data_IF_734747765673
#
_entry.id   IF_734747765673
#
_cell.length_a   1.000
_cell.length_b   1.000
_cell.length_c   1.000
_cell.angle_alpha   90.00
_cell.angle_beta   90.00
_cell.angle_gamma   90.00
#
_symmetry.space_group_name_H-M   'P 1'
#
loop_
_entity.id
_entity.type
_entity.pdbx_description
1 polymer ?
#
# COMPACT_ATOMS: atom_id res chain seq x y z
N UNK A 1 6.67 -29.73 8.42
CA UNK A 1 6.65 -29.86 6.76
C UNK A 1 8.31 -29.74 6.58
N UNK A 2 9.08 -30.60 6.72
CA UNK A 2 10.53 -30.71 5.57
C UNK A 2 10.62 -30.77 3.74
N UNK A 3 10.67 -30.42 3.47
CA UNK A 3 11.33 -30.97 1.58
C UNK A 3 12.10 -31.12 1.50
N UNK A 4 12.41 -32.62 1.41
CA UNK A 4 13.21 -33.60 1.13
C UNK A 4 13.87 -34.03 0.12
N UNK A 5 12.97 -33.28 -1.33
CA UNK A 5 13.08 -33.92 -2.49
C UNK A 5 14.30 -33.11 -3.30
N UNK A 6 15.33 -33.51 -3.09
CA UNK A 6 16.46 -33.13 -3.70
C UNK A 6 16.87 -31.92 -5.05
N UNK A 7 16.04 -32.38 -5.79
CA UNK A 7 15.33 -31.55 -7.37
C UNK A 7 14.92 -30.60 -7.22
N UNK A 8 13.89 -30.35 -6.55
CA UNK A 8 12.81 -29.43 -6.22
C UNK A 8 14.20 -28.37 -5.44
N UNK A 9 14.58 -28.95 -4.54
CA UNK A 9 16.00 -27.69 -4.07
C UNK A 9 17.00 -27.28 -4.30
N UNK A 10 17.24 -28.20 -5.61
CA UNK A 10 18.39 -27.84 -6.56
C UNK A 10 17.74 -26.61 -7.19
N UNK A 11 16.86 -26.83 -8.09
CA UNK A 11 16.03 -25.54 -8.77
C UNK A 11 15.58 -24.05 -8.39
N UNK A 12 15.39 -24.30 -6.82
CA UNK A 12 15.03 -23.01 -5.79
C UNK A 12 16.64 -22.79 -5.92
N UNK A 13 17.81 -23.66 -5.54
CA UNK A 13 19.17 -22.73 -5.24
C UNK A 13 19.43 -22.41 -6.76
N UNK A 14 19.61 -22.69 -8.14
CA UNK A 14 19.97 -22.59 -9.37
C UNK A 14 19.15 -20.92 -9.30
N UNK A 15 17.69 -20.60 -9.16
CA UNK A 15 16.84 -19.29 -8.72
C UNK A 15 17.80 -18.34 -7.96
N UNK A 16 17.89 -18.57 -6.79
CA UNK A 16 18.80 -18.14 -5.43
C UNK A 16 19.99 -17.53 -6.37
N UNK A 17 20.73 -18.15 -7.00
CA UNK A 17 22.31 -17.96 -7.50
C UNK A 17 22.26 -17.15 -8.62
N UNK A 18 21.19 -17.25 -9.71
CA UNK A 18 20.66 -16.32 -11.23
C UNK A 18 21.29 -14.94 -10.90
N UNK A 19 22.23 -14.69 -11.87
CA UNK A 19 22.84 -13.69 -11.65
C UNK A 19 22.17 -12.74 -12.21
N UNK A 20 21.80 -11.31 -11.66
CA UNK A 20 21.18 -9.78 -12.12
C UNK A 20 22.17 -9.17 -13.04
N UNK A 21 21.66 -9.34 -14.23
CA UNK A 21 22.10 -8.17 -15.15
C UNK A 21 21.18 -7.22 -15.32
N UNK A 22 21.90 -6.44 -15.31
CA UNK A 22 21.41 -5.01 -15.41
C UNK A 22 22.03 -4.51 -16.43
N UNK A 23 20.56 -3.67 -17.42
CA UNK A 23 21.23 -3.12 -18.67
C UNK A 23 22.53 -2.44 -18.85
N UNK A 24 23.08 -1.43 -20.05
CA UNK A 24 24.01 -1.08 -19.93
C UNK A 24 23.62 0.40 -19.98
N UNK A 25 24.26 1.06 -19.30
CA UNK A 25 23.89 2.74 -18.36
C UNK A 25 25.16 3.22 -19.54
N UNK A 26 24.43 4.01 -20.12
CA UNK A 26 25.52 4.56 -21.41
C UNK A 26 26.65 3.89 -22.24
N UNK A 27 28.05 4.15 -22.05
CA UNK A 27 28.95 3.31 -22.96
C UNK A 27 29.29 2.00 -22.29
N UNK A 28 29.03 1.86 -21.09
CA UNK A 28 29.00 0.24 -19.89
C UNK A 28 28.55 -0.31 -20.66
N UNK A 29 29.77 -1.22 -20.57
CA UNK A 29 29.23 -2.72 -20.68
C UNK A 29 28.00 -3.33 -19.64
N UNK A 30 27.39 -4.10 -20.03
CA UNK A 30 25.97 -4.73 -18.66
C UNK A 30 27.15 -5.43 -17.38
N UNK A 31 26.27 -5.16 -16.58
CA UNK A 31 27.10 -5.36 -14.81
C UNK A 31 26.07 -6.44 -14.68
N UNK A 32 27.28 -7.96 -14.23
CA UNK A 32 26.26 -8.93 -13.87
C UNK A 32 26.58 -9.29 -12.25
N UNK A 33 25.64 -8.43 -11.34
CA UNK A 33 25.99 -9.32 -10.19
C UNK A 33 25.56 -10.52 -9.65
N UNK A 34 26.45 -11.05 -8.95
CA UNK A 34 25.89 -12.38 -8.23
C UNK A 34 25.65 -12.10 -6.80
N UNK A 35 25.17 -11.90 -6.26
CA UNK A 35 24.30 -12.21 -5.13
C UNK A 35 24.70 -13.16 -3.93
N UNK A 36 25.22 -13.01 -2.88
CA UNK A 36 25.39 -14.07 -1.62
C UNK A 36 24.28 -13.84 -1.12
N UNK A 37 23.37 -12.51 -1.11
CA UNK A 37 21.95 -12.53 -0.04
C UNK A 37 21.42 -12.05 -0.84
N UNK A 38 19.88 -12.24 -0.67
CA UNK A 38 18.41 -11.64 -0.81
C UNK A 38 17.93 -12.99 -2.74
N UNK A 39 16.55 -12.60 -2.80
CA UNK A 39 16.55 -13.23 -3.75
C UNK A 39 16.22 -12.03 -5.12
N UNK A 40 16.60 -12.47 -6.25
CA UNK A 40 16.19 -11.65 -7.61
C UNK A 40 14.88 -10.94 -7.87
N UNK A 41 14.68 -9.52 -7.23
CA UNK A 41 13.28 -8.52 -7.48
C UNK A 41 13.21 -8.95 -8.88
N UNK A 42 11.67 -9.66 -8.93
CA UNK A 42 11.05 -9.83 -9.73
C UNK A 42 10.49 -11.46 -10.17
N UNK A 43 11.70 -12.05 -9.32
CA UNK A 43 11.30 -13.66 -9.46
C UNK A 43 9.60 -14.12 -9.13
N UNK A 44 9.27 -14.62 -9.80
CA UNK A 44 7.78 -15.45 -9.61
C UNK A 44 7.50 -15.91 -8.08
N UNK A 45 8.64 -16.88 -7.91
CA UNK A 45 8.99 -17.76 -6.67
C UNK A 45 9.58 -16.47 -5.36
N UNK A 46 9.50 -15.55 -5.44
CA UNK A 46 10.67 -14.62 -4.70
C UNK A 46 9.31 -13.99 -3.29
N UNK A 47 8.02 -13.75 -4.01
CA UNK A 47 7.72 -13.26 -2.39
C UNK A 47 6.72 -14.96 -1.98
N UNK A 48 6.44 -16.40 -2.29
CA UNK A 48 6.31 -17.40 -1.60
C UNK A 48 7.62 -17.86 -0.85
N UNK A 49 8.91 -17.63 -1.28
CA UNK A 49 10.15 -17.76 -1.06
C UNK A 49 10.48 -16.82 0.75
N UNK A 50 10.01 -15.58 0.65
CA UNK A 50 9.96 -14.64 1.65
C UNK A 50 8.97 -15.39 2.53
N UNK A 51 7.42 -15.56 2.25
CA UNK A 51 6.61 -16.55 3.60
C UNK A 51 7.14 -17.42 3.85
N UNK A 52 7.93 -18.16 3.32
CA UNK A 52 8.25 -19.67 3.70
C UNK A 52 9.34 -19.44 4.80
N UNK A 53 10.25 -18.41 5.00
CA UNK A 53 11.30 -17.88 5.25
C UNK A 53 10.38 -17.19 6.36
N UNK A 54 9.72 -16.23 6.69
CA UNK A 54 9.07 -15.76 7.74
C UNK A 54 8.12 -16.47 8.40
N UNK A 55 7.63 -17.38 7.71
CA UNK A 55 6.53 -18.60 8.53
C UNK A 55 7.28 -19.17 9.96
N UNK A 56 8.25 -19.32 9.92
CA UNK A 56 8.94 -20.00 10.94
C UNK A 56 8.98 -18.93 11.94
N UNK A 57 9.44 -17.49 12.14
CA UNK A 57 9.05 -16.50 12.84
C UNK A 57 7.64 -16.36 13.62
N UNK A 58 6.87 -16.64 12.77
CA UNK A 58 4.99 -16.72 12.96
C UNK A 58 5.19 -17.89 14.13
N UNK A 59 5.75 -18.77 13.79
CA UNK A 59 5.71 -20.61 14.46
C UNK A 59 6.08 -19.72 15.81
N UNK A 60 7.62 -19.17 15.95
CA UNK A 60 8.01 -19.02 17.15
C UNK A 60 7.48 -18.07 18.23
N UNK A 61 6.83 -17.08 17.25
CA UNK A 61 5.99 -16.02 18.05
C UNK A 61 5.01 -16.48 18.84
N UNK A 62 4.29 -17.60 17.97
CA UNK A 62 3.02 -18.11 18.53
C UNK A 62 3.47 -19.36 19.44
N UNK A 63 4.21 -19.95 19.78
CA UNK A 63 4.67 -20.88 20.72
C UNK A 63 4.20 -20.79 22.36
N UNK A 64 4.33 -22.01 22.76
CA UNK A 64 4.32 -21.76 24.57
C UNK A 64 5.04 -20.91 25.10
N UNK A 65 6.19 -20.51 24.79
CA UNK A 65 7.16 -19.85 25.13
C UNK A 65 7.70 -17.92 24.31
N UNK A 66 6.79 -18.16 23.27
CA UNK A 66 6.27 -17.37 22.54
C UNK A 66 5.83 -16.00 23.16
N UNK A 67 5.95 -14.48 22.20
CA UNK A 67 5.36 -13.10 22.64
C UNK A 67 3.98 -13.41 22.79
N UNK A 68 3.53 -14.15 22.31
CA UNK A 68 1.88 -14.43 21.88
C UNK A 68 1.01 -14.63 23.36
N UNK A 69 2.11 -15.44 24.06
CA UNK A 69 1.71 -16.21 25.48
C UNK A 69 2.07 -14.81 26.69
N UNK A 70 3.41 -14.88 26.77
CA UNK A 70 3.78 -13.65 27.81
C UNK A 70 3.61 -12.44 27.61
N UNK A 71 3.82 -11.75 26.43
CA UNK A 71 3.24 -10.47 26.18
C UNK A 71 1.77 -9.62 25.81
N UNK A 72 1.07 -11.70 25.57
CA UNK A 72 -0.10 -11.45 25.03
C UNK A 72 -0.12 -10.75 23.68
N UNK A 73 0.96 -10.73 22.75
CA UNK A 73 1.32 -9.90 21.91
C UNK A 73 -0.10 -10.80 20.80
N UNK A 74 -0.07 -10.04 19.40
CA UNK A 74 -0.73 -10.41 18.10
C UNK A 74 0.27 -10.07 16.71
N UNK A 75 0.87 -10.76 16.27
CA UNK A 75 1.45 -10.28 15.26
C UNK A 75 0.66 -10.49 13.97
N UNK A 76 0.82 -9.47 13.00
CA UNK A 76 0.17 -9.30 11.92
C UNK A 76 1.04 -9.00 10.87
N UNK A 77 1.16 -10.16 9.93
CA UNK A 77 2.15 -10.23 8.62
C UNK A 77 1.64 -10.40 7.48
N UNK A 78 2.11 -9.57 6.51
CA UNK A 78 1.45 -9.28 5.01
C UNK A 78 2.72 -9.50 4.53
N UNK A 79 3.35 -10.86 4.01
CA UNK A 79 4.23 -10.73 2.67
C UNK A 79 5.80 -10.34 3.79
N UNK A 80 6.74 -9.73 3.59
CA UNK A 80 7.50 -9.21 4.19
C UNK A 80 7.70 -7.98 5.33
N UNK A 81 6.13 -7.09 5.51
CA UNK A 81 5.79 -6.07 6.10
C UNK A 81 5.02 -6.97 7.61
N UNK A 82 5.30 -6.74 8.32
CA UNK A 82 4.44 -7.25 9.62
C UNK A 82 4.16 -6.08 11.10
N UNK A 83 3.02 -6.07 11.63
CA UNK A 83 2.67 -5.33 12.66
C UNK A 83 3.06 -6.23 13.47
N UNK A 84 3.42 -5.76 15.30
CA UNK A 84 3.10 -6.50 16.49
C UNK A 84 2.27 -5.67 17.32
N UNK A 85 0.96 -6.22 17.59
CA UNK A 85 0.43 -5.30 18.56
C UNK A 85 0.36 -6.36 19.69
N UNK A 86 0.92 -5.20 20.93
CA UNK A 86 0.75 -5.35 22.51
C UNK A 86 0.27 -4.70 23.26
N UNK A 87 -0.30 -4.79 24.81
CA UNK A 87 -0.70 -4.12 25.36
C UNK A 87 0.59 -3.13 25.90
N UNK A 88 1.02 -3.62 26.11
CA UNK A 88 2.27 -2.96 26.67
C UNK A 88 3.90 -3.56 25.87
N UNK A 89 4.32 -2.93 25.39
CA UNK A 89 5.63 -3.23 24.28
C UNK A 89 7.01 -2.79 25.31
N UNK A 90 7.29 -3.80 26.37
CA UNK A 90 8.12 -4.45 26.77
C UNK A 90 9.73 -4.25 25.85
N UNK A 91 10.66 -3.35 26.47
CA UNK A 91 12.41 -3.96 25.93
C UNK A 91 12.58 -5.06 25.60
N UNK A 92 12.07 -6.33 26.60
CA UNK A 92 12.55 -7.26 26.16
C UNK A 92 11.48 -8.02 25.31
N UNK A 93 10.51 -7.64 24.72
CA UNK A 93 9.74 -8.09 23.31
C UNK A 93 10.40 -7.75 22.28
N UNK A 94 10.49 -6.23 22.74
CA UNK A 94 11.65 -6.03 21.02
C UNK A 94 13.09 -6.50 21.23
N UNK A 95 13.76 -6.61 22.39
CA UNK A 95 14.97 -7.21 22.41
C UNK A 95 14.90 -8.95 21.72
N UNK A 96 13.49 -9.58 22.00
CA UNK A 96 13.08 -10.95 21.26
C UNK A 96 13.25 -10.67 19.97
N UNK A 97 12.02 -9.75 19.17
CA UNK A 97 11.79 -9.34 18.05
C UNK A 97 13.22 -8.95 17.38
N UNK A 98 13.76 -8.28 17.51
CA UNK A 98 15.29 -7.33 17.03
C UNK A 98 16.45 -8.62 16.92
N UNK A 99 16.49 -9.55 18.00
CA UNK A 99 17.17 -10.71 18.12
C UNK A 99 16.99 -11.82 17.34
N UNK A 100 15.73 -12.47 17.13
CA UNK A 100 15.36 -13.25 16.27
C UNK A 100 15.60 -13.04 14.72
N UNK A 101 14.99 -11.43 14.37
CA UNK A 101 15.33 -11.15 12.97
C UNK A 101 16.46 -11.09 12.39
N UNK A 102 17.17 -10.43 13.65
CA UNK A 102 19.02 -10.14 12.93
C UNK A 102 19.83 -11.42 13.03
N UNK A 103 19.61 -11.69 14.39
CA UNK A 103 20.88 -13.88 14.25
C UNK A 103 19.96 -14.33 14.18
N UNK A 104 18.88 -14.84 13.82
CA UNK A 104 18.28 -15.77 13.44
C UNK A 104 18.36 -15.78 11.96
N UNK A 105 17.42 -14.88 11.24
CA UNK A 105 17.11 -14.39 10.27
C UNK A 105 18.11 -13.63 9.29
N UNK A 106 18.90 -13.61 9.65
CA UNK A 106 20.10 -12.57 9.30
C UNK A 106 19.54 -11.18 8.99
N UNK A 107 18.44 -11.07 8.72
CA UNK A 107 17.63 -10.00 8.06
C UNK A 107 18.01 -8.22 9.30
N UNK A 108 18.34 -7.36 8.16
CA UNK A 108 18.62 -6.11 9.08
C UNK A 108 17.39 -5.19 9.14
N UNK A 109 16.73 -4.65 10.11
CA UNK A 109 16.06 -3.85 10.39
C UNK A 109 16.35 -2.70 10.17
N UNK A 110 15.13 -2.36 9.21
CA UNK A 110 14.75 -0.73 8.94
C UNK A 110 15.00 -0.34 9.79
N UNK A 111 15.67 0.66 10.74
CA UNK A 111 15.66 1.45 12.14
C UNK A 111 14.22 2.37 11.94
N UNK A 112 14.44 3.11 10.72
CA UNK A 112 13.58 4.51 10.76
C UNK A 112 12.37 4.27 10.19
N UNK A 113 11.60 2.74 9.56
CA UNK A 113 10.45 2.33 9.48
C UNK A 113 10.23 1.68 11.07
N UNK A 114 11.02 1.01 11.52
CA UNK A 114 10.45 0.30 12.89
C UNK A 114 10.60 1.47 13.94
N UNK A 115 8.85 1.77 13.94
CA UNK A 115 8.73 2.69 15.45
C UNK A 115 7.89 1.63 16.40
N UNK A 116 8.45 2.20 17.30
CA UNK A 116 7.19 1.95 18.33
C UNK A 116 6.22 2.67 18.72
N UNK A 117 4.65 2.81 18.16
CA UNK A 117 3.69 3.54 18.26
C UNK A 117 2.92 3.19 19.19
N UNK A 118 2.42 3.93 20.49
CA UNK A 118 1.06 4.11 21.47
C UNK A 118 -0.07 4.96 20.65
N UNK A 119 -0.77 3.69 20.02
CA UNK A 119 -2.15 4.23 19.58
C UNK A 119 -3.26 4.89 20.49
N UNK A 120 -2.82 4.74 21.67
CA UNK A 120 -4.01 5.40 22.33
C UNK A 120 -3.62 6.70 22.73
N UNK A 121 -2.74 7.37 22.35
CA UNK A 121 -2.18 8.70 22.47
C UNK A 121 -2.32 9.47 21.30
N UNK A 122 -2.87 10.73 21.43
CA UNK A 122 -3.47 11.77 20.45
C UNK A 122 -2.54 11.85 19.23
N UNK A 123 -3.04 12.00 18.34
CA UNK A 123 -2.06 12.15 17.26
C UNK A 123 -1.17 11.04 16.30
N UNK A 124 -0.66 9.71 17.83
CA UNK A 124 -0.51 8.90 16.96
C UNK A 124 -1.02 8.13 15.77
N UNK A 125 -0.59 7.65 14.58
CA UNK A 125 -0.96 6.87 13.63
C UNK A 125 -0.04 5.96 12.97
N UNK A 126 -0.79 4.84 12.76
CA UNK A 126 0.16 3.86 12.28
C UNK A 126 -0.30 3.47 10.70
N UNK A 127 0.70 3.83 9.67
CA UNK A 127 0.55 3.29 8.03
C UNK A 127 0.92 1.81 8.16
N UNK A 128 -0.45 1.08 7.49
CA UNK A 128 0.04 -0.36 7.18
C UNK A 128 -1.10 -0.45 6.04
N UNK A 129 -0.07 -1.55 4.74
CA UNK A 129 -0.90 -1.67 3.79
C UNK A 129 -1.74 -0.63 2.92
N UNK A 130 -1.08 0.64 2.99
CA UNK A 130 -1.97 2.05 2.38
C UNK A 130 -2.95 2.23 3.32
N UNK A 131 -3.48 2.05 4.13
CA UNK A 131 -3.95 2.65 5.57
C UNK A 131 -3.45 3.15 6.26
N UNK A 132 -3.79 4.41 6.87
CA UNK A 132 -3.74 4.82 8.20
C UNK A 132 -4.81 4.32 8.97
N UNK A 133 -4.26 4.29 10.23
CA UNK A 133 -4.94 3.30 11.56
C UNK A 133 -4.55 4.64 12.81
N UNK A 134 -5.75 5.22 13.38
CA UNK A 134 -5.93 6.39 14.42
C UNK A 134 -6.83 5.94 15.46
N UNK A 135 -6.49 6.30 16.31
CA UNK A 135 -7.49 6.41 17.33
C UNK A 135 -7.74 7.80 17.61
N UNK A 136 -9.07 8.77 16.83
CA UNK A 136 -9.65 9.59 17.15
C UNK A 136 -10.72 9.51 18.54
N UNK A 137 -10.99 10.94 18.74
CA UNK A 137 -11.70 11.82 19.33
C UNK A 137 -13.12 11.65 18.54
N UNK A 138 -14.69 11.15 19.36
CA UNK A 138 -15.41 11.47 18.39
C UNK A 138 -16.03 12.89 18.07
N UNK A 139 -16.31 12.48 16.66
CA UNK A 139 -16.05 14.36 16.43
C UNK A 139 -18.03 15.05 16.55
N UNK A 140 -18.43 14.25 17.53
CA UNK A 140 -19.91 14.74 18.21
C UNK A 140 -19.29 15.20 19.49
N UNK A 141 -18.41 14.91 19.93
CA UNK A 141 -18.17 15.88 21.39
C UNK A 141 -18.48 14.88 22.62
N UNK A 142 -18.72 13.62 22.29
CA UNK A 142 -19.64 12.90 23.16
C UNK A 142 -18.67 11.86 24.13
N UNK A 143 -17.28 12.50 24.07
CA UNK A 143 -16.09 11.85 24.91
C UNK A 143 -15.58 10.53 24.54
N UNK A 144 -16.24 9.78 23.37
CA UNK A 144 -15.95 8.72 23.32
C UNK A 144 -14.79 8.62 22.38
N UNK A 145 -13.69 7.84 22.32
CA UNK A 145 -12.59 7.69 21.23
C UNK A 145 -13.37 6.60 20.34
N UNK A 146 -12.85 6.58 19.14
CA UNK A 146 -13.21 5.22 17.92
C UNK A 146 -11.88 4.88 17.40
N UNK A 147 -11.64 4.07 16.93
CA UNK A 147 -10.78 3.36 15.89
C UNK A 147 -11.17 3.95 14.32
N UNK A 148 -10.08 4.96 13.91
CA UNK A 148 -10.59 5.52 12.49
C UNK A 148 -9.42 4.42 12.04
N UNK A 149 -10.20 4.57 10.20
CA UNK A 149 -9.57 3.82 9.41
C UNK A 149 -9.45 4.05 8.03
N UNK A 150 -8.75 4.91 7.54
CA UNK A 150 -8.88 5.62 6.35
C UNK A 150 -7.42 5.38 5.40
N UNK A 151 -7.57 5.31 4.48
CA UNK A 151 -6.57 5.52 3.27
C UNK A 151 -5.57 6.57 3.43
N UNK A 152 -4.17 6.12 3.80
CA UNK A 152 -2.77 6.85 4.00
C UNK A 152 -2.70 7.86 3.12
N UNK A 153 -2.12 9.65 3.75
CA UNK A 153 -1.61 10.35 2.47
C UNK A 153 -1.08 10.01 1.48
N UNK A 154 -0.12 9.03 1.74
CA UNK A 154 0.76 8.75 0.31
C UNK A 154 0.00 7.22 -0.47
N UNK A 155 -1.24 7.06 0.22
CA UNK A 155 -2.26 6.50 -0.95
C UNK A 155 -2.72 7.40 -1.49
N UNK A 156 -3.39 8.28 -1.21
CA UNK A 156 -4.20 9.25 -1.41
C UNK A 156 -3.33 10.33 -2.33
N UNK A 157 -1.49 10.60 -2.41
CA UNK A 157 -1.45 10.95 -3.06
C UNK A 157 -0.19 10.39 -4.44
N UNK A 158 -0.24 9.02 -4.12
CA UNK A 158 -0.70 7.94 -5.45
C UNK A 158 -1.70 8.29 -6.29
N UNK A 159 -2.84 8.08 -5.66
CA UNK A 159 -4.56 7.76 -6.30
C UNK A 159 -4.41 9.16 -7.26
N UNK A 160 -4.19 10.42 -6.30
CA UNK A 160 -4.08 11.89 -7.24
C UNK A 160 -3.22 11.62 -8.69
N UNK A 161 -2.20 11.27 -7.97
CA UNK A 161 -1.20 11.22 -9.60
C UNK A 161 -1.67 10.29 -10.32
N UNK A 162 -1.99 9.05 -10.39
CA UNK A 162 -2.60 7.79 -11.22
C UNK A 162 -3.59 8.79 -11.94
N UNK A 163 -4.49 9.66 -11.43
CA UNK A 163 -5.68 10.94 -11.74
C UNK A 163 -5.23 11.60 -12.19
N UNK A 164 -4.07 11.94 -12.19
CA UNK A 164 -3.48 13.10 -13.08
C UNK A 164 -3.06 12.43 -14.78
N UNK A 165 -2.32 11.62 -14.77
CA UNK A 165 -1.84 11.07 -15.74
C UNK A 165 -3.07 10.39 -16.44
N UNK A 166 -3.99 9.78 -16.22
CA UNK A 166 -5.41 9.45 -16.60
C UNK A 166 -5.66 10.76 -17.28
N UNK A 167 -6.03 12.02 -16.69
CA UNK A 167 -6.57 13.10 -16.63
C UNK A 167 -5.60 13.64 -17.35
N UNK A 168 -5.42 13.51 -18.97
CA UNK A 168 -3.64 14.43 -18.84
C UNK A 168 -4.20 15.16 -20.17
N UNK A 169 -3.39 16.54 -20.51
CA UNK A 169 -3.53 17.68 -21.91
C UNK A 169 -3.28 16.32 -22.80
N UNK A 170 -2.80 15.40 -23.19
CA UNK A 170 -3.02 14.54 -24.16
C UNK A 170 -3.77 13.93 -24.29
N UNK A 171 -4.56 13.87 -23.76
CA UNK A 171 -5.42 12.74 -23.85
C UNK A 171 -7.07 13.81 -24.29
N UNK A 172 -6.41 15.44 -24.71
CA UNK A 172 -7.41 16.06 -25.24
C UNK A 172 -8.29 15.41 -26.59
N UNK A 173 -7.83 14.84 -27.74
CA UNK A 173 -8.18 13.54 -28.52
C UNK A 173 -9.12 12.91 -28.62
N UNK A 174 -9.36 11.85 -27.19
CA UNK A 174 -10.18 11.11 -26.64
C UNK A 174 -11.69 11.76 -26.14
N UNK A 175 -12.55 10.72 -27.08
CA UNK A 175 -14.24 11.19 -26.40
C UNK A 175 -14.25 11.17 -25.11
N UNK A 176 -14.91 11.64 -24.50
CA UNK A 176 -15.47 12.56 -23.07
C UNK A 176 -15.93 10.91 -22.70
N UNK A 177 -17.37 10.64 -22.89
CA UNK A 177 -17.75 9.15 -22.24
C UNK A 177 -16.89 8.50 -22.38
N UNK A 178 -15.79 8.06 -22.95
CA UNK A 178 -14.53 6.89 -23.19
C UNK A 178 -13.38 7.51 -22.03
N UNK A 179 -13.15 8.49 -21.93
CA UNK A 179 -12.33 9.40 -20.70
C UNK A 179 -13.06 9.02 -19.22
N UNK A 180 -14.34 9.03 -19.65
CA UNK A 180 -15.28 9.03 -18.12
C UNK A 180 -15.47 7.46 -17.99
N UNK A 181 -15.72 6.44 -18.61
CA UNK A 181 -15.54 5.12 -18.63
C UNK A 181 -14.37 4.29 -17.80
N UNK A 182 -12.82 5.06 -18.19
CA UNK A 182 -12.14 4.62 -18.02
C UNK A 182 -11.33 4.86 -16.65
N UNK A 183 -12.30 5.87 -16.23
CA UNK A 183 -12.04 6.73 -14.96
C UNK A 183 -13.26 5.79 -13.44
N UNK A 184 -14.18 5.45 -14.14
CA UNK A 184 -15.26 4.86 -13.67
C UNK A 184 -14.20 3.82 -13.25
N UNK A 185 -13.53 3.01 -14.01
CA UNK A 185 -13.17 1.48 -13.87
C UNK A 185 -11.68 1.98 -13.45
N UNK A 186 -11.11 3.09 -12.77
CA UNK A 186 -9.97 2.91 -11.54
C UNK A 186 -10.62 2.93 -10.43
N UNK A 187 -11.71 4.48 -10.44
CA UNK A 187 -12.26 4.68 -9.28
C UNK A 187 -12.83 3.39 -8.92
N UNK A 188 -13.50 2.42 -9.39
CA UNK A 188 -14.11 1.29 -8.80
C UNK A 188 -12.96 0.74 -8.20
N UNK A 189 -12.15 -0.03 -8.44
CA UNK A 189 -10.86 -0.63 -7.84
C UNK A 189 -10.48 -0.02 -6.99
N UNK A 190 -9.95 1.51 -7.43
CA UNK A 190 -9.47 1.84 -5.81
C UNK A 190 -10.78 2.05 -4.38
N UNK A 191 -11.72 2.30 -5.00
CA UNK A 191 -13.13 2.10 -3.89
C UNK A 191 -13.13 0.84 -3.30
N UNK A 192 -12.97 0.08 -4.03
CA UNK A 192 -12.99 -1.72 -3.54
C UNK A 192 -12.04 -1.80 -2.76
N UNK A 193 -10.83 -1.38 -2.80
CA UNK A 193 -9.40 -1.39 -1.85
C UNK A 193 -10.09 -0.81 -0.72
N UNK A 194 -9.83 0.69 -1.10
CA UNK A 194 -10.36 1.38 -0.04
C UNK A 194 -11.56 1.93 0.79
N UNK A 195 -12.74 0.45 0.50
CA UNK A 195 -13.80 0.68 0.87
C UNK A 195 -14.23 0.52 2.43
N UNK A 196 -12.65 -0.14 3.16
CA UNK A 196 -12.58 -0.70 4.38
C UNK A 196 -12.42 0.90 5.14
N UNK A 197 -13.75 0.98 6.42
CA UNK A 197 -13.43 1.89 7.52
C UNK A 197 -14.16 3.08 6.94
N UNK A 198 -13.86 4.20 7.15
CA UNK A 198 -14.82 5.28 7.06
C UNK A 198 -13.83 6.16 6.01
N UNK A 199 -14.04 5.97 4.48
CA UNK A 199 -13.42 6.29 3.55
C UNK A 199 -14.06 7.51 2.96
N UNK A 200 -15.65 7.84 3.80
CA UNK A 200 -16.41 9.00 3.03
C UNK A 200 -15.64 10.32 2.73
N UNK A 201 -14.79 10.64 3.61
CA UNK A 201 -14.05 12.17 3.59
C UNK A 201 -12.91 11.89 2.67
N UNK A 202 -12.38 10.80 2.63
CA UNK A 202 -11.08 10.69 1.37
C UNK A 202 -11.82 10.59 0.32
N UNK A 203 -12.88 9.87 -0.02
CA UNK A 203 -14.31 9.64 -1.41
C UNK A 203 -14.21 11.14 -1.58
N UNK A 204 -14.79 11.85 -0.59
CA UNK A 204 -15.03 13.09 -0.92
C UNK A 204 -13.96 14.22 -1.34
N UNK A 205 -12.81 13.48 -1.40
CA UNK A 205 -11.60 14.59 -1.83
C UNK A 205 -11.09 14.04 -2.94
N UNK A 206 -11.33 12.41 -3.39
CA UNK A 206 -11.11 12.14 -4.43
C UNK A 206 -12.50 12.88 -5.77
N UNK A 207 -13.64 12.30 -5.77
CA UNK A 207 -14.33 13.02 -6.24
C UNK A 207 -14.36 14.69 -6.21
N UNK A 208 -14.10 15.54 -5.47
CA UNK A 208 -13.84 16.84 -5.54
C UNK A 208 -12.67 16.84 -6.81
N UNK A 209 -11.50 15.96 -6.17
CA UNK A 209 -10.11 16.32 -7.04
C UNK A 209 -10.65 15.75 -8.73
N UNK A 210 -11.16 14.78 -9.18
CA UNK A 210 -11.24 14.28 -10.47
C UNK A 210 -12.71 15.30 -10.81
N UNK A 211 -13.55 15.99 -10.49
CA UNK A 211 -14.37 17.33 -10.87
C UNK A 211 -13.86 18.27 -10.70
N UNK A 212 -12.96 18.62 -10.44
CA UNK A 212 -11.84 20.06 -10.78
C UNK A 212 -10.82 19.88 -12.14
N UNK A 213 -10.20 18.43 -11.77
CA UNK A 213 -9.66 18.44 -13.16
C UNK A 213 -10.21 17.64 -14.64
N UNK A 214 -11.81 16.98 -14.67
CA UNK A 214 -12.24 16.77 -15.29
C UNK A 214 -12.72 18.51 -16.31
N UNK A 215 -12.96 19.07 -15.34
CA UNK A 215 -13.27 20.64 -15.60
C UNK A 215 -12.47 21.34 -16.14
N UNK A 216 -10.92 21.07 -15.81
CA UNK A 216 -10.12 22.38 -16.79
C UNK A 216 -9.53 21.34 -17.70
N UNK A 217 -9.74 19.98 -17.89
CA UNK A 217 -9.18 19.09 -18.98
C UNK A 217 -10.69 19.45 -19.95
N UNK A 218 -11.84 20.12 -19.79
CA UNK A 218 -12.83 20.44 -20.64
C UNK A 218 -12.57 22.16 -20.86
N UNK A 219 -12.05 22.62 -20.33
CA UNK A 219 -11.87 24.31 -20.74
C UNK A 219 -10.99 24.24 -21.69
N UNK A 220 -9.68 23.10 -21.52
CA UNK A 220 -8.46 23.02 -22.09
C UNK A 220 -8.84 22.37 -23.69
N UNK A 221 -9.72 21.41 -23.80
CA UNK A 221 -9.97 20.75 -25.08
C UNK A 221 -10.59 21.55 -26.28
N UNK A 222 -10.94 22.68 -26.51
CA UNK A 222 -11.47 24.00 -27.35
C UNK A 222 -11.14 24.92 -27.77
N UNK A 223 -11.26 25.75 -28.93
CA UNK A 223 -10.97 26.85 -28.92
C UNK A 223 -12.06 28.03 -29.08
N UNK A 224 -13.15 27.08 -28.23
CA UNK A 224 -14.41 27.90 -27.57
C UNK A 224 -14.53 27.20 -26.55
N UNK A 225 -14.18 27.63 -24.96
CA UNK A 225 -14.26 27.02 -23.93
C UNK A 225 -15.56 26.50 -23.22
N UNK A 226 -15.72 25.34 -22.81
CA UNK A 226 -17.41 24.85 -22.81
C UNK A 226 -18.16 25.69 -22.02
N UNK A 227 -19.36 26.05 -22.62
CA UNK A 227 -20.10 26.71 -22.00
C UNK A 227 -21.26 26.06 -21.58
N UNK A 228 -21.71 26.06 -20.03
CA UNK A 228 -22.47 25.37 -19.66
C UNK A 228 -23.91 25.28 -20.46
N UNK A 229 -24.90 24.39 -20.19
CA UNK A 229 -26.20 24.65 -20.67
C UNK A 229 -26.93 25.33 -19.25
N UNK A 230 -27.46 26.83 -19.60
CA UNK A 230 -27.59 27.67 -18.55
C UNK A 230 -28.75 26.68 -17.73
N UNK A 231 -28.31 26.91 -16.25
CA UNK A 231 -29.24 26.10 -15.54
C UNK A 231 -28.70 24.63 -14.72
N UNK A 232 -27.17 24.04 -15.69
CA UNK A 232 -27.28 23.14 -15.20
C UNK A 232 -25.52 23.27 -14.53
N UNK A 233 -25.27 22.26 -13.80
CA UNK A 233 -24.01 22.66 -12.94
C UNK A 233 -23.50 21.33 -13.74
N UNK A 234 -21.95 21.84 -13.53
CA UNK A 234 -20.90 20.95 -14.45
C UNK A 234 -20.90 19.51 -13.91
N UNK A 235 -21.65 19.40 -12.70
CA UNK A 235 -21.31 18.57 -11.53
C UNK A 235 -22.89 17.46 -12.48
N UNK A 236 -23.82 17.72 -12.36
CA UNK A 236 -25.06 17.36 -13.38
C UNK A 236 -24.70 16.76 -14.69
N UNK A 237 -23.77 17.60 -15.28
CA UNK A 237 -23.02 16.94 -16.97
C UNK A 237 -22.49 16.15 -16.85
N UNK A 238 -21.58 15.95 -15.83
CA UNK A 238 -20.50 14.63 -15.34
C UNK A 238 -21.39 13.59 -14.68
N UNK A 239 -22.37 13.60 -14.19
CA UNK A 239 -23.17 12.25 -13.66
C UNK A 239 -24.18 12.03 -14.83
N UNK A 240 -24.57 12.97 -16.22
CA UNK A 240 -25.32 12.64 -16.94
C UNK A 240 -24.63 11.75 -18.01
N UNK A 241 -23.15 12.09 -17.94
CA UNK A 241 -22.52 11.35 -18.74
C UNK A 241 -22.15 10.16 -17.99
N UNK A 242 -22.61 9.35 -17.08
CA UNK A 242 -21.97 8.34 -16.17
C UNK A 242 -21.16 8.48 -15.15
N UNK A 243 -20.32 9.47 -14.94
CA UNK A 243 -19.43 9.62 -13.06
C UNK A 243 -19.64 8.90 -12.53
N UNK A 244 -19.17 7.90 -11.94
CA UNK A 244 -19.36 7.11 -10.98
C UNK A 244 -19.05 8.39 -9.89
N UNK A 245 -19.79 8.79 -8.31
CA UNK A 245 -19.04 9.17 -7.49
C UNK A 245 -18.82 7.93 -6.12
N UNK A 246 -17.62 8.55 -6.16
CA UNK A 246 -17.15 7.39 -4.70
C UNK A 246 -17.84 7.65 -3.32
#
# INVERSE_FOLDING_TARGET
>A
MRVVDGSVLGLIRQWLKAPVVEPPKGRKPPTVQRKDRGTPQGGVLSPLLANIYLHWFDHLFERGDGPAQWAKAKLVRYADDFVVLARHISPQLRGWIEGKLERWLGLQINREKTRVLNLQQIGQSLDFLGYTFRYDRDQYGRGGRYWNLQPSPKAMAREREALRQLVNPQQSHTPLPELIERLNRHLRGWANYFGLGYPRKAFRQINHFVRVRLGQHLRRRSQRGWRGRQGVSLYAHFEHLGLVAL
#
